data_IF_657255352497
#
_entry.id   IF_657255352497
#
_cell.length_a   1.000
_cell.length_b   1.000
_cell.length_c   1.000
_cell.angle_alpha   90.00
_cell.angle_beta   90.00
_cell.angle_gamma   90.00
#
_symmetry.space_group_name_H-M   'P 1'
#
loop_
_entity.id
_entity.type
_entity.pdbx_description
1 polymer ?
#
# COMPACT_ATOMS: atom_id res chain seq x y z
N UNK A 1 55.15 25.43 57.37
CA UNK A 1 54.08 24.69 56.99
C UNK A 1 54.03 24.62 55.26
N UNK A 2 53.95 23.43 55.34
CA UNK A 2 54.52 22.51 53.62
C UNK A 2 53.75 23.29 52.53
N UNK A 3 54.64 23.77 51.38
CA UNK A 3 53.73 23.42 50.18
C UNK A 3 53.38 22.39 49.64
N UNK A 4 52.05 22.14 49.07
CA UNK A 4 51.65 21.13 48.52
C UNK A 4 50.72 21.37 47.44
N UNK A 5 51.52 21.64 46.10
CA UNK A 5 51.00 21.88 44.59
C UNK A 5 50.33 20.36 44.22
N UNK A 6 48.98 20.15 44.35
CA UNK A 6 48.39 19.13 43.82
C UNK A 6 48.58 18.91 42.55
N UNK A 7 49.72 18.29 41.67
CA UNK A 7 49.31 18.42 40.75
C UNK A 7 49.10 17.02 40.00
N UNK A 8 47.68 17.72 39.39
CA UNK A 8 46.66 16.72 38.36
C UNK A 8 46.97 16.68 36.98
N UNK A 9 47.18 15.36 37.01
CA UNK A 9 47.71 15.46 35.70
C UNK A 9 46.69 15.33 34.28
N UNK A 10 47.14 15.99 33.55
CA UNK A 10 45.92 16.68 32.26
C UNK A 10 45.67 14.94 31.52
N UNK A 11 44.53 14.81 31.26
CA UNK A 11 43.85 13.88 30.51
C UNK A 11 44.22 13.80 29.16
N UNK A 12 45.22 13.17 28.30
CA UNK A 12 45.73 12.80 27.18
C UNK A 12 44.59 12.20 26.22
N UNK A 13 43.64 13.46 25.77
CA UNK A 13 42.98 13.39 24.64
C UNK A 13 43.79 12.53 23.18
N UNK A 14 43.13 11.08 23.06
CA UNK A 14 43.60 10.89 21.89
C UNK A 14 42.77 11.54 20.89
N UNK A 15 43.52 12.24 19.77
CA UNK A 15 42.51 13.01 18.87
C UNK A 15 42.89 11.87 17.77
N UNK A 16 42.00 10.90 17.59
CA UNK A 16 41.62 10.49 16.20
C UNK A 16 41.67 11.25 15.05
N UNK A 17 42.75 11.39 14.16
CA UNK A 17 42.79 11.98 12.63
C UNK A 17 42.24 10.91 11.70
N UNK A 18 40.82 11.43 11.84
CA UNK A 18 40.74 10.32 10.58
C UNK A 18 41.70 10.57 9.00
N UNK A 19 42.45 9.81 8.53
CA UNK A 19 42.83 9.90 7.41
C UNK A 19 42.26 9.41 6.62
N UNK A 20 42.35 10.14 5.46
CA UNK A 20 41.40 9.93 4.30
C UNK A 20 41.78 8.58 3.42
N UNK A 21 41.45 7.94 3.53
CA UNK A 21 41.49 6.76 3.06
C UNK A 21 40.48 6.94 1.69
N UNK A 22 41.08 7.46 0.85
CA UNK A 22 40.20 7.30 -0.69
C UNK A 22 40.04 6.13 -1.24
N UNK A 23 38.46 5.60 -0.61
CA UNK A 23 38.09 4.57 -1.16
C UNK A 23 37.66 4.53 -2.74
N UNK A 24 38.37 4.29 -3.42
CA UNK A 24 38.47 3.86 -5.03
C UNK A 24 37.55 3.22 -5.53
N UNK A 25 36.20 3.61 -5.41
CA UNK A 25 34.94 2.49 -5.68
C UNK A 25 34.77 3.18 -6.93
N UNK A 26 34.85 1.95 -7.93
CA UNK A 26 35.00 2.46 -9.64
C UNK A 26 33.47 1.87 -9.72
N UNK A 27 32.70 2.98 -10.12
CA UNK A 27 31.43 3.50 -9.94
C UNK A 27 30.79 2.29 -11.47
N UNK A 28 31.26 0.66 -11.07
CA UNK A 28 30.14 -0.01 -11.62
C UNK A 28 28.96 0.25 -11.64
N UNK A 29 27.79 0.25 -12.54
CA UNK A 29 26.86 0.52 -12.07
C UNK A 29 26.05 -0.77 -12.03
N UNK A 30 25.35 -2.16 -11.29
CA UNK A 30 25.24 -3.16 -12.01
C UNK A 30 23.80 -3.21 -12.47
N UNK A 31 23.41 -3.93 -13.44
CA UNK A 31 21.85 -4.04 -14.38
C UNK A 31 20.79 -3.84 -13.23
N UNK A 32 19.95 -2.57 -13.79
CA UNK A 32 19.11 -2.51 -12.67
C UNK A 32 18.12 -3.71 -11.97
N UNK A 33 17.81 -5.44 -12.41
CA UNK A 33 17.23 -6.13 -12.22
C UNK A 33 17.83 -6.76 -10.83
N UNK A 34 19.62 -6.54 -10.44
CA UNK A 34 19.96 -7.02 -9.26
C UNK A 34 19.72 -6.07 -8.09
N UNK A 35 19.21 -4.78 -8.54
CA UNK A 35 19.04 -3.66 -7.47
C UNK A 35 17.53 -3.50 -6.58
N UNK A 36 16.80 -4.78 -8.10
CA UNK A 36 15.51 -4.86 -7.32
C UNK A 36 15.61 -6.05 -6.27
N UNK A 37 14.96 -5.50 -5.06
CA UNK A 37 14.40 -6.29 -3.63
C UNK A 37 13.57 -7.45 -3.87
N UNK A 38 13.65 -8.69 -3.34
CA UNK A 38 12.78 -9.95 -3.76
C UNK A 38 11.66 -9.65 -2.92
N UNK A 39 11.41 -9.08 -1.91
CA UNK A 39 10.22 -8.76 -0.92
C UNK A 39 10.04 -7.23 -1.21
N UNK A 40 8.48 -6.73 -1.40
CA UNK A 40 8.50 -5.37 -0.72
C UNK A 40 8.54 -5.40 1.22
N UNK A 41 8.18 -6.49 1.36
CA UNK A 41 8.42 -6.48 3.30
C UNK A 41 9.64 -6.31 3.51
N UNK A 42 9.99 -5.86 4.64
CA UNK A 42 11.55 -5.79 5.32
C UNK A 42 11.53 -7.54 5.85
N UNK A 43 13.09 -7.94 6.10
CA UNK A 43 13.26 -9.20 6.48
C UNK A 43 12.44 -9.51 7.75
N UNK A 44 13.13 -8.91 9.09
CA UNK A 44 11.86 -8.65 9.77
C UNK A 44 11.53 -7.70 10.15
N UNK A 45 10.62 -7.73 11.14
CA UNK A 45 9.69 -6.31 12.00
C UNK A 45 10.53 -5.69 13.15
N UNK A 46 10.68 -4.75 13.01
CA UNK A 46 10.97 -3.71 14.25
C UNK A 46 10.18 -3.86 14.87
N UNK A 47 10.03 -4.38 16.47
CA UNK A 47 9.49 -4.45 17.70
C UNK A 47 8.91 -2.61 18.06
N UNK A 48 8.04 -2.62 18.40
CA UNK A 48 7.61 -1.42 19.03
C UNK A 48 8.61 -0.78 20.26
N UNK A 49 9.36 0.49 20.39
CA UNK A 49 10.02 0.76 21.74
C UNK A 49 9.19 0.35 23.14
N UNK A 50 7.72 0.33 22.93
CA UNK A 50 6.73 0.41 24.13
C UNK A 50 6.87 -0.91 24.56
N UNK A 51 7.49 -2.12 23.92
CA UNK A 51 7.73 -3.50 24.20
C UNK A 51 8.34 -4.04 25.19
N UNK A 52 9.21 -2.97 24.92
CA UNK A 52 10.69 -3.24 26.32
C UNK A 52 10.38 -3.57 27.15
N UNK A 53 11.24 -3.96 28.18
CA UNK A 53 11.09 -4.18 29.75
C UNK A 53 10.81 -2.77 30.78
N UNK A 54 11.30 -1.78 29.96
CA UNK A 54 11.69 -0.51 30.63
C UNK A 54 11.24 0.52 29.29
N UNK A 55 9.99 0.65 29.13
CA UNK A 55 9.84 1.60 27.92
C UNK A 55 9.63 3.08 28.43
N UNK A 56 9.86 3.77 27.59
CA UNK A 56 9.38 5.33 27.95
C UNK A 56 7.78 5.41 28.22
N UNK A 57 7.23 6.11 29.08
CA UNK A 57 5.73 6.05 29.56
C UNK A 57 4.99 6.71 28.21
N UNK A 58 5.54 7.43 27.21
CA UNK A 58 5.06 7.42 25.83
C UNK A 58 4.91 6.36 24.91
N UNK A 59 5.73 5.83 24.89
CA UNK A 59 5.94 4.86 24.12
C UNK A 59 5.11 3.65 24.52
N UNK A 60 5.05 3.35 25.50
CA UNK A 60 3.80 2.35 26.19
C UNK A 60 2.66 2.57 26.14
N UNK A 61 2.78 3.93 26.04
CA UNK A 61 1.09 4.04 25.94
C UNK A 61 0.62 4.60 24.96
N UNK A 62 1.39 4.89 23.35
CA UNK A 62 1.38 4.51 22.08
C UNK A 62 0.91 3.17 21.79
N UNK A 63 1.66 2.20 22.13
CA UNK A 63 1.38 0.78 22.03
C UNK A 63 -0.09 0.21 22.50
N UNK A 64 -0.42 0.82 23.67
CA UNK A 64 -1.62 0.61 24.22
C UNK A 64 -2.51 0.93 23.52
N UNK A 65 -2.47 2.30 23.07
CA UNK A 65 -3.57 2.62 21.81
C UNK A 65 -3.57 2.27 20.54
N UNK A 66 -2.30 1.37 19.85
CA UNK A 66 -2.41 1.26 18.83
C UNK A 66 -3.21 -0.32 19.27
N UNK A 67 -2.97 -1.03 19.96
CA UNK A 67 -3.61 -2.26 20.23
C UNK A 67 -5.21 -2.12 20.49
N UNK A 68 -5.27 -1.22 20.88
CA UNK A 68 -6.50 -1.26 21.42
C UNK A 68 -7.60 -0.26 19.67
N UNK A 69 -6.60 0.48 18.93
CA UNK A 69 -7.26 0.42 17.79
C UNK A 69 -7.45 -0.28 16.90
N UNK A 70 -6.27 -1.74 16.77
CA UNK A 70 -6.46 -2.86 15.94
C UNK A 70 -7.04 -3.70 16.35
N UNK A 71 -7.92 -3.71 17.61
CA UNK A 71 -9.12 -4.96 18.50
C UNK A 71 -9.86 -4.20 18.12
N UNK A 72 -10.45 -2.58 18.23
CA UNK A 72 -11.71 -2.21 17.73
C UNK A 72 -11.94 -2.13 16.05
N UNK A 73 -10.77 -2.33 15.17
CA UNK A 73 -11.24 -2.69 14.14
C UNK A 73 -11.30 -4.16 13.83
N UNK A 74 -10.99 -5.03 14.32
CA UNK A 74 -10.94 -6.66 14.62
C UNK A 74 -12.57 -6.53 14.99
N UNK A 75 -13.04 -5.87 16.29
CA UNK A 75 -14.42 -6.24 16.36
C UNK A 75 -15.21 -5.40 15.17
N UNK A 76 -15.45 -4.23 14.73
CA UNK A 76 -16.30 -4.05 13.42
C UNK A 76 -16.12 -4.96 12.38
N UNK A 77 -15.11 -5.59 11.97
CA UNK A 77 -14.65 -6.56 10.87
C UNK A 77 -15.86 -7.48 10.97
N UNK A 78 -15.60 -8.29 12.35
CA UNK A 78 -16.29 -9.35 12.44
C UNK A 78 -17.70 -8.72 12.78
N UNK A 79 -18.53 -7.91 13.34
CA UNK A 79 -19.70 -7.19 13.59
C UNK A 79 -20.46 -7.16 11.92
N UNK A 80 -19.33 -7.09 11.32
CA UNK A 80 -20.06 -7.19 9.81
C UNK A 80 -19.98 -7.91 9.25
N UNK A 81 -19.80 -8.81 9.43
CA UNK A 81 -19.46 -10.12 8.90
C UNK A 81 -20.57 -10.79 9.62
N UNK A 82 -20.67 -11.16 10.80
CA UNK A 82 -22.15 -12.13 11.46
C UNK A 82 -23.11 -10.98 10.96
N UNK A 83 -23.32 -9.46 10.91
CA UNK A 83 -24.21 -9.05 10.26
C UNK A 83 -24.84 -9.37 8.61
N UNK A 84 -23.80 -10.26 8.03
CA UNK A 84 -23.73 -10.31 6.68
C UNK A 84 -24.20 -11.59 6.16
N UNK A 85 -23.37 -12.37 7.33
CA UNK A 85 -23.52 -13.80 6.92
C UNK A 85 -24.70 -14.53 8.24
N UNK A 86 -24.17 -14.47 9.33
CA UNK A 86 -25.04 -15.02 10.32
C UNK A 86 -26.46 -14.72 10.44
N UNK A 87 -26.63 -13.56 10.88
CA UNK A 87 -27.76 -12.55 10.90
C UNK A 87 -28.58 -12.35 9.97
N UNK A 88 -28.28 -13.40 8.44
CA UNK A 88 -29.14 -13.16 7.24
C UNK A 88 -29.81 -14.40 7.18
N UNK A 89 -29.32 -15.46 8.00
CA UNK A 89 -29.38 -16.84 8.13
C UNK A 89 -30.30 -17.47 9.26
N UNK A 90 -31.33 -18.20 8.96
CA UNK A 90 -32.37 -18.77 10.47
C UNK A 90 -30.85 -19.62 10.75
N UNK A 91 -30.96 -19.30 12.67
CA UNK A 91 -30.11 -20.84 13.25
C UNK A 91 -31.10 -22.12 12.80
N UNK A 92 -29.98 -23.26 13.11
CA UNK A 92 -30.32 -24.72 13.00
C UNK A 92 -31.64 -24.59 13.33
N UNK A 93 -32.05 -24.22 14.51
CA UNK A 93 -33.87 -24.54 15.12
C UNK A 93 -34.72 -23.64 14.95
N UNK A 94 -34.36 -22.73 13.60
CA UNK A 94 -34.96 -22.06 13.17
C UNK A 94 -35.12 -21.98 12.01
N UNK A 95 -34.25 -23.16 10.87
CA UNK A 95 -34.72 -23.53 9.68
C UNK A 95 -35.96 -23.82 9.52
N UNK A 96 -35.77 -23.33 7.99
CA UNK A 96 -37.33 -24.44 6.99
C UNK A 96 -37.33 -25.73 6.76
N UNK A 97 -38.04 -26.31 8.04
CA UNK A 97 -38.75 -27.66 7.82
C UNK A 97 -39.50 -27.72 6.75
N UNK A 98 -39.75 -29.17 6.46
CA UNK A 98 -40.75 -29.90 5.10
C UNK A 98 -41.95 -29.09 5.47
N UNK A 99 -42.91 -28.96 6.99
CA UNK A 99 -43.86 -28.39 6.83
C UNK A 99 -44.11 -27.18 6.36
N UNK A 100 -43.18 -26.30 7.31
CA UNK A 100 -42.78 -24.54 6.32
C UNK A 100 -42.81 -24.48 5.23
N UNK A 101 -41.99 -25.38 4.28
CA UNK A 101 -42.19 -25.52 3.02
C UNK A 101 -43.17 -26.04 2.54
N UNK A 102 -44.48 -26.97 2.66
CA UNK A 102 -45.32 -27.40 2.47
C UNK A 102 -46.22 -25.94 2.47
N UNK A 103 -46.62 -25.70 3.94
CA UNK A 103 -47.29 -24.23 3.75
C UNK A 103 -47.22 -22.78 3.04
N UNK A 104 -45.46 -22.78 2.39
CA UNK A 104 -45.54 -21.39 1.74
C UNK A 104 -45.89 -22.04 0.33
N UNK A 105 -45.74 -23.61 0.02
CA UNK A 105 -46.10 -23.98 -1.50
C UNK A 105 -47.46 -24.03 -1.71
N UNK A 106 -48.34 -24.27 -0.25
CA UNK A 106 -50.15 -23.82 -0.55
C UNK A 106 -50.65 -22.80 -0.28
N UNK A 107 -49.59 -21.85 0.20
CA UNK A 107 -50.24 -20.45 -0.02
C UNK A 107 -50.60 -19.58 -1.02
N UNK A 108 -52.09 -19.32 -1.23
CA UNK A 108 -52.44 -19.20 -2.28
C UNK A 108 -53.42 -20.18 -3.24
N UNK A 109 -53.12 -21.33 -2.74
CA UNK A 109 -54.39 -22.34 -2.45
C UNK A 109 -55.51 -21.63 -1.80
N UNK A 110 -56.63 -21.36 -2.19
CA UNK A 110 -57.38 -20.98 -1.56
C UNK A 110 -58.17 -21.86 -0.34
N UNK A 111 -57.59 -21.93 1.07
CA UNK A 111 -58.65 -22.66 1.98
C UNK A 111 -59.49 -22.06 1.95
N UNK A 112 -61.00 -22.47 1.60
CA UNK A 112 -62.21 -21.62 2.17
C UNK A 112 -62.77 -21.44 3.22
N UNK A 113 -61.39 -21.43 4.08
CA UNK A 113 -61.77 -20.41 5.36
C UNK A 113 -61.51 -18.99 6.03
N UNK A 114 -62.58 -18.31 5.93
CA UNK A 114 -63.14 -17.04 6.62
C UNK A 114 -62.21 -15.95 6.72
N UNK A 115 -61.79 -14.79 6.19
CA UNK A 115 -61.52 -13.15 6.70
C UNK A 115 -60.42 -12.76 6.01
N UNK A 116 -60.88 -11.76 5.29
CA UNK A 116 -60.17 -10.59 4.79
C UNK A 116 -60.67 -9.56 5.76
N UNK A 117 -59.67 -8.74 6.48
CA UNK A 117 -60.07 -7.46 6.56
C UNK A 117 -58.81 -6.73 7.54
N UNK A 118 -57.70 -5.91 6.79
CA UNK A 118 -57.83 -4.61 6.83
C UNK A 118 -56.66 -4.71 6.18
N UNK A 119 -56.45 -3.45 4.94
CA UNK A 119 -56.20 -2.56 4.03
C UNK A 119 -56.16 -1.39 4.87
N UNK A 120 -55.19 -0.38 5.75
CA UNK A 120 -55.34 1.27 5.89
C UNK A 120 -54.12 1.73 5.74
N UNK A 121 -54.19 2.62 4.13
CA UNK A 121 -53.67 3.46 3.89
C UNK A 121 -53.82 4.96 4.29
N UNK A 122 -52.85 6.21 4.02
CA UNK A 122 -52.90 7.12 3.86
C UNK A 122 -52.80 7.98 5.59
N UNK A 123 -51.81 8.93 5.74
CA UNK A 123 -52.25 10.31 5.34
C UNK A 123 -50.90 11.08 5.47
N UNK A 124 -50.64 12.06 4.26
CA UNK A 124 -49.60 12.78 4.43
C UNK A 124 -49.50 14.27 5.56
N UNK A 125 -48.61 15.15 5.43
CA UNK A 125 -48.83 16.34 5.34
C UNK A 125 -47.53 16.93 6.54
N UNK A 126 -46.73 17.52 6.05
CA UNK A 126 -45.93 18.79 5.57
C UNK A 126 -46.13 19.73 6.65
N UNK A 127 -45.37 20.26 7.46
CA UNK A 127 -44.55 21.94 6.99
C UNK A 127 -44.38 22.59 8.18
N UNK A 128 -43.47 23.88 7.82
CA UNK A 128 -43.15 24.87 8.42
C UNK A 128 -41.84 24.58 8.84
N UNK A 129 -40.35 24.68 8.56
CA UNK A 129 -39.63 26.75 8.48
C UNK A 129 -39.17 27.22 9.78
N UNK A 130 -38.55 27.21 10.48
CA UNK A 130 -38.09 28.53 11.14
C UNK A 130 -36.55 28.77 10.65
N UNK A 131 -36.67 30.11 10.26
CA UNK A 131 -35.10 30.89 10.23
C UNK A 131 -34.01 30.86 10.94
N UNK A 132 -33.10 31.29 10.50
CA UNK A 132 -32.27 31.81 11.51
C UNK A 132 -31.02 32.55 10.14
N UNK A 133 -30.80 34.10 9.62
CA UNK A 133 -29.72 34.05 9.08
C UNK A 133 -28.31 34.68 10.30
N UNK A 134 -27.91 34.32 10.13
CA UNK A 134 -26.28 35.40 10.69
C UNK A 134 -25.39 35.61 9.50
N UNK A 135 -24.86 36.41 9.63
CA UNK A 135 -23.34 36.69 8.37
C UNK A 135 -22.07 36.35 9.39
N UNK A 136 -21.11 35.24 8.28
CA UNK A 136 -20.13 35.46 8.91
C UNK A 136 -19.35 35.08 7.84
N UNK A 137 -18.52 35.36 7.45
CA UNK A 137 -17.26 35.47 5.86
C UNK A 137 -16.18 34.68 6.23
N UNK A 138 -16.53 33.59 6.31
CA UNK A 138 -15.79 32.02 6.53
C UNK A 138 -15.25 32.26 5.07
N UNK A 139 -13.81 31.91 5.44
CA UNK A 139 -12.55 30.93 3.96
C UNK A 139 -13.72 29.71 3.58
N UNK A 140 -13.77 29.94 2.28
CA UNK A 140 -14.72 28.71 1.62
C UNK A 140 -13.96 27.56 1.75
N UNK A 141 -14.24 26.69 2.76
CA UNK A 141 -13.86 25.31 2.56
C UNK A 141 -14.40 24.64 1.16
N UNK A 142 -13.57 23.47 0.50
CA UNK A 142 -14.63 23.31 -0.42
C UNK A 142 -15.90 22.38 0.13
N UNK A 143 -17.00 22.95 -0.39
CA UNK A 143 -17.85 22.07 -0.24
C UNK A 143 -17.68 20.35 -0.37
N UNK A 144 -18.40 19.61 0.78
CA UNK A 144 -18.28 18.31 0.61
C UNK A 144 -19.09 18.02 -0.54
N UNK A 145 -18.13 16.71 -1.43
CA UNK A 145 -18.68 16.36 -2.40
C UNK A 145 -19.77 15.35 -2.17
N UNK A 146 -21.04 15.75 -3.05
CA UNK A 146 -22.59 14.73 -3.11
C UNK A 146 -22.24 13.32 -3.30
N UNK A 147 -23.01 12.70 -3.13
CA UNK A 147 -22.94 11.01 -2.78
C UNK A 147 -22.95 11.15 -4.63
N UNK A 148 -23.42 11.29 -5.62
CA UNK A 148 -23.42 12.02 -6.93
C UNK A 148 -22.42 11.90 -7.17
N UNK A 149 -21.44 13.32 -6.77
CA UNK A 149 -19.94 13.75 -7.49
C UNK A 149 -19.08 12.69 -7.24
N UNK A 150 -19.41 11.74 -5.52
CA UNK A 150 -18.06 10.58 -5.51
C UNK A 150 -18.44 9.19 -6.66
N UNK A 151 -19.98 9.26 -6.82
CA UNK A 151 -19.90 7.99 -7.57
C UNK A 151 -19.62 8.03 -9.46
N UNK A 152 -20.01 9.17 -9.34
CA UNK A 152 -18.88 9.89 -11.09
C UNK A 152 -17.63 9.98 -10.90
N UNK A 153 -17.05 10.44 -9.62
CA UNK A 153 -15.14 10.63 -9.74
C UNK A 153 -14.96 8.80 -9.63
N UNK A 154 -15.50 8.18 -8.75
CA UNK A 154 -15.24 6.43 -8.72
C UNK A 154 -15.54 5.68 -10.81
N UNK A 155 -16.49 6.09 -11.02
CA UNK A 155 -16.86 5.77 -12.34
C UNK A 155 -15.25 6.47 -13.32
N UNK A 156 -15.26 7.41 -13.35
CA UNK A 156 -14.32 7.87 -14.39
C UNK A 156 -12.74 7.52 -13.83
N UNK A 157 -12.31 6.62 -12.41
CA UNK A 157 -11.46 6.71 -11.96
C UNK A 157 -11.60 4.85 -12.54
N UNK A 158 -12.02 4.27 -12.66
CA UNK A 158 -12.30 2.76 -12.99
C UNK A 158 -12.20 2.80 -14.43
N UNK A 159 -12.96 4.27 -15.55
CA UNK A 159 -12.48 4.12 -16.79
C UNK A 159 -11.07 4.30 -17.55
N UNK A 160 -10.77 5.03 -16.56
CA UNK A 160 -9.14 6.13 -16.61
C UNK A 160 -8.18 4.59 -16.40
N UNK A 161 -8.53 3.63 -15.46
CA UNK A 161 -8.26 2.42 -14.86
C UNK A 161 -8.06 1.65 -16.44
N UNK A 162 -9.72 1.00 -16.96
CA UNK A 162 -9.62 0.36 -17.66
C UNK A 162 -8.87 0.22 -19.31
N UNK A 163 -8.92 1.94 -19.72
CA UNK A 163 -8.09 2.65 -20.83
C UNK A 163 -6.82 2.53 -20.46
N UNK A 164 -6.17 2.37 -19.32
CA UNK A 164 -4.41 2.10 -19.12
C UNK A 164 -4.21 1.04 -19.68
N UNK A 165 -5.04 0.21 -19.16
CA UNK A 165 -5.11 -1.71 -18.92
C UNK A 165 -5.19 -2.09 -20.73
N UNK A 166 -6.09 -1.40 -21.44
CA UNK A 166 -5.83 -1.55 -22.75
C UNK A 166 -5.15 -1.27 -23.38
N UNK A 167 -4.69 -0.19 -23.49
CA UNK A 167 -3.46 0.52 -23.93
C UNK A 167 -2.26 -0.61 -23.72
N UNK A 168 -2.10 -0.94 -22.11
CA UNK A 168 -0.69 -1.56 -21.75
C UNK A 168 -0.55 -3.48 -22.64
N UNK A 169 -2.25 -3.66 -22.68
CA UNK A 169 -2.26 -5.22 -23.47
C UNK A 169 -2.05 -4.78 -24.84
N UNK A 170 -2.49 -3.67 -25.80
CA UNK A 170 -2.41 -3.34 -26.66
C UNK A 170 -1.01 -3.33 -27.33
N UNK A 171 0.12 -2.55 -25.83
CA UNK A 171 1.66 -2.24 -26.06
C UNK A 171 2.11 -3.78 -26.13
N UNK A 172 1.65 -4.98 -25.16
CA UNK A 172 2.53 -6.19 -24.87
C UNK A 172 2.33 -6.81 -26.61
N UNK A 173 0.78 -6.96 -27.20
CA UNK A 173 1.09 -7.66 -28.21
C UNK A 173 1.59 -6.83 -29.30
N UNK A 174 2.18 -5.54 -29.21
CA UNK A 174 2.90 -5.12 -30.48
C UNK A 174 4.62 -5.52 -29.75
N UNK A 175 4.79 -5.94 -28.62
CA UNK A 175 5.94 -6.12 -28.45
C UNK A 175 6.04 -7.82 -29.02
N UNK A 176 5.66 -8.42 -28.96
CA UNK A 176 5.68 -9.84 -29.95
C UNK A 176 6.22 -10.09 -31.56
N UNK A 177 5.36 -9.13 -31.72
CA UNK A 177 5.85 -8.58 -33.25
C UNK A 177 7.12 -8.06 -33.23
N UNK A 178 7.63 -7.02 -32.43
CA UNK A 178 9.07 -6.53 -32.02
C UNK A 178 9.87 -7.76 -32.18
N UNK A 179 9.45 -8.33 -31.12
CA UNK A 179 10.97 -9.71 -31.17
C UNK A 179 11.80 -9.90 -31.98
N UNK A 180 12.13 -10.08 -33.46
CA UNK A 180 12.36 -10.12 -34.06
C UNK A 180 13.47 -8.22 -34.35
N UNK A 181 12.84 -7.50 -34.46
CA UNK A 181 13.90 -6.14 -33.79
C UNK A 181 14.66 -6.35 -32.27
N UNK A 182 13.95 -6.62 -31.21
CA UNK A 182 15.44 -6.70 -30.11
C UNK A 182 15.84 -7.65 -30.76
N UNK A 183 15.78 -8.80 -31.31
CA UNK A 183 16.93 -10.12 -31.54
C UNK A 183 17.83 -9.05 -32.40
N UNK A 184 17.95 -7.97 -33.50
CA UNK A 184 18.63 -7.85 -34.13
C UNK A 184 19.05 -6.64 -33.44
N UNK A 185 18.94 -5.73 -32.51
CA UNK A 185 19.46 -4.53 -31.90
C UNK A 185 20.37 -5.47 -30.67
N UNK A 186 19.78 -6.37 -30.19
CA UNK A 186 20.79 -7.63 -29.18
C UNK A 186 22.51 -7.97 -29.98
N UNK A 187 22.06 -8.74 -31.30
CA UNK A 187 23.13 -8.93 -32.09
C UNK A 187 24.36 -7.77 -32.34
N UNK A 188 23.31 -6.58 -32.95
CA UNK A 188 24.34 -5.42 -33.25
C UNK A 188 25.04 -4.75 -31.91
N UNK A 189 24.45 -4.72 -31.18
CA UNK A 189 25.77 -4.72 -29.53
C UNK A 189 26.43 -5.73 -28.82
N UNK A 190 26.39 -6.82 -29.04
CA UNK A 190 27.39 -7.90 -29.01
C UNK A 190 28.54 -7.33 -30.19
N UNK A 191 28.37 -7.44 -31.32
CA UNK A 191 29.19 -7.45 -32.49
C UNK A 191 29.77 -5.97 -31.97
N UNK A 192 28.90 -4.69 -30.95
CA UNK A 192 29.95 -3.52 -30.79
C UNK A 192 30.71 -3.68 -29.96
N UNK A 193 30.42 -4.65 -29.03
CA UNK A 193 30.73 -4.87 -27.66
C UNK A 193 32.34 -5.35 -28.00
N UNK A 194 32.15 -6.47 -28.87
CA UNK A 194 33.57 -7.24 -29.35
C UNK A 194 34.56 -6.25 -30.23
N UNK A 195 34.08 -5.77 -31.16
CA UNK A 195 35.02 -4.76 -31.68
C UNK A 195 35.44 -3.87 -30.56
N UNK A 196 34.79 -3.63 -29.91
CA UNK A 196 35.33 -2.18 -28.61
C UNK A 196 36.45 -3.48 -27.90
N UNK A 197 36.14 -4.48 -27.57
CA UNK A 197 37.05 -5.07 -26.64
C UNK A 197 38.96 -5.14 -27.55
N UNK A 198 37.85 -5.71 -28.82
CA UNK A 198 39.60 -5.95 -30.08
C UNK A 198 40.26 -5.04 -29.86
N UNK A 199 39.81 -3.66 -30.57
CA UNK A 199 40.27 -2.71 -30.26
C UNK A 199 41.10 -1.90 -29.30
N UNK A 200 40.75 -2.19 -28.45
CA UNK A 200 41.34 -2.06 -27.28
C UNK A 200 42.41 -2.82 -26.41
N UNK A 201 42.11 -4.06 -26.93
CA UNK A 201 43.25 -5.08 -27.22
C UNK A 201 44.61 -4.75 -27.48
N UNK A 202 44.38 -4.16 -29.06
CA UNK A 202 44.99 -4.30 -30.06
C UNK A 202 46.03 -3.27 -29.87
N UNK A 203 45.17 -1.79 -28.81
CA UNK A 203 45.94 -0.36 -28.45
C UNK A 203 46.73 -0.96 -27.47
N UNK A 204 46.18 -1.94 -26.13
CA UNK A 204 47.50 -2.24 -24.78
C UNK A 204 48.27 -3.13 -25.43
N UNK A 205 48.28 -4.15 -26.64
CA UNK A 205 49.48 -4.15 -27.64
C UNK A 205 50.93 -3.45 -28.24
N UNK A 206 49.78 -2.38 -28.72
CA UNK A 206 51.17 -1.18 -29.10
C UNK A 206 51.39 -0.61 -28.10
N UNK A 207 50.61 -0.14 -27.14
CA UNK A 207 51.84 0.71 -25.75
C UNK A 207 52.13 -0.64 -25.17
N UNK A 208 52.39 -1.60 -25.04
CA UNK A 208 53.08 -2.86 -24.43
C UNK A 208 54.72 -2.74 -25.43
N UNK A 209 54.34 -2.46 -26.18
CA UNK A 209 55.82 -2.51 -27.55
C UNK A 209 56.41 -1.24 -27.56
N UNK A 210 55.66 -0.02 -27.54
CA UNK A 210 56.48 1.05 -27.42
C UNK A 210 56.67 1.52 -25.97
N UNK A 211 56.37 0.37 -24.53
CA UNK A 211 56.93 0.64 -23.21
C UNK A 211 58.23 0.15 -23.37
N UNK A 212 59.05 1.19 -23.33
CA UNK A 212 60.43 0.94 -22.50
C UNK A 212 60.78 0.27 -21.55
N UNK A 213 61.66 -0.92 -21.54
CA UNK A 213 61.77 -2.08 -20.01
C UNK A 213 62.75 -0.84 -19.66
N UNK A 214 62.48 -0.59 -17.76
CA UNK A 214 62.72 -0.10 -17.47
C UNK A 214 63.13 -1.33 -16.02
#
# INVERSE_FOLDING_TARGET
MMCVYLSTPSPLTHTHKQTNIKLLVLFFQPPAMYLKKRSEVPAIEVPHAGSSYNPAFDDHENLLQIATNEEKRYTKMQDKLTRALDAMFPTAAEAPTTESWIKEMSAGLQEEDGDKEKLNEEKDGENAELNNEENEVAKKQPKAKTKKQHRKARERKVEERTRKNKKLLKKRENDVYRVRSMLKDIKKFDNEVERKKISKEKQKKEIEKTRTKR
#
